data_IF_762642000468
#
_entry.id   IF_762642000468
#
_cell.length_a   1.000
_cell.length_b   1.000
_cell.length_c   1.000
_cell.angle_alpha   90.00
_cell.angle_beta   90.00
_cell.angle_gamma   90.00
#
_symmetry.space_group_name_H-M   'P 1'
#
loop_
_entity.id
_entity.type
_entity.pdbx_description
1 polymer ?
#
# COMPACT_ATOMS: atom_id res chain seq x y z
N UNK A 1 39.20 -23.65 28.36
CA UNK A 1 39.16 -24.66 27.44
C UNK A 1 38.61 -25.10 26.99
N UNK A 2 38.98 -25.43 25.41
CA UNK A 2 38.28 -25.13 23.89
C UNK A 2 36.50 -24.65 23.94
N UNK A 3 35.95 -24.05 22.59
CA UNK A 3 36.94 -23.65 21.84
C UNK A 3 35.34 -24.73 20.80
N UNK A 4 34.18 -23.51 20.26
CA UNK A 4 33.77 -23.62 18.47
C UNK A 4 33.79 -24.79 18.07
N UNK A 5 32.58 -24.39 17.40
CA UNK A 5 32.47 -23.84 16.38
C UNK A 5 30.89 -23.96 15.70
N UNK A 6 29.76 -22.41 15.26
CA UNK A 6 28.72 -22.67 14.51
C UNK A 6 29.16 -22.90 13.02
N UNK A 7 28.46 -22.82 11.87
CA UNK A 7 26.83 -22.57 11.60
C UNK A 7 26.25 -23.61 11.07
N UNK A 8 25.03 -23.00 10.62
CA UNK A 8 24.43 -22.48 9.11
C UNK A 8 23.15 -22.40 9.31
N UNK A 9 22.89 -21.01 8.61
CA UNK A 9 21.64 -20.88 8.20
C UNK A 9 20.13 -21.77 8.05
N UNK A 10 19.14 -21.69 8.58
CA UNK A 10 17.98 -22.24 8.18
C UNK A 10 16.60 -20.80 7.91
N UNK A 11 16.90 -20.44 6.93
CA UNK A 11 15.53 -19.72 5.83
C UNK A 11 14.61 -20.93 6.11
N UNK A 12 13.45 -20.58 7.42
CA UNK A 12 12.16 -21.23 7.42
C UNK A 12 11.40 -21.32 6.28
N UNK A 13 11.65 -22.46 5.48
CA UNK A 13 10.34 -22.53 4.53
C UNK A 13 9.01 -22.67 4.92
N UNK A 14 8.38 -21.63 4.67
CA UNK A 14 7.36 -21.37 5.39
C UNK A 14 5.92 -22.68 4.62
N UNK A 15 5.26 -22.92 5.81
CA UNK A 15 4.18 -24.14 5.47
C UNK A 15 3.91 -23.70 3.75
N UNK A 16 3.63 -25.31 3.48
CA UNK A 16 2.54 -25.71 2.29
C UNK A 16 1.28 -25.44 2.48
N UNK A 17 0.42 -24.23 2.10
CA UNK A 17 -1.31 -23.91 2.20
C UNK A 17 -1.12 -24.20 0.66
N UNK A 18 -2.58 -25.32 0.58
CA UNK A 18 -3.31 -25.73 -0.49
C UNK A 18 -2.89 -24.78 -1.12
N UNK A 19 -2.53 -24.98 -2.83
CA UNK A 19 -2.96 -24.33 -3.58
C UNK A 19 -3.86 -24.12 -4.49
N UNK A 20 -4.92 -23.03 -3.88
CA UNK A 20 -5.71 -22.65 -5.06
C UNK A 20 -5.92 -21.15 -4.92
N UNK A 21 -5.70 -20.46 -6.26
CA UNK A 21 -5.69 -19.15 -6.56
C UNK A 21 -4.28 -18.22 -6.51
N UNK A 22 -3.37 -19.05 -5.86
CA UNK A 22 -1.61 -18.48 -6.47
C UNK A 22 -1.38 -17.55 -5.29
N UNK A 23 -2.12 -17.70 -3.92
CA UNK A 23 -2.01 -17.15 -3.34
C UNK A 23 -0.49 -17.51 -1.93
N UNK A 24 0.34 -18.39 -2.37
CA UNK A 24 1.77 -18.51 -1.95
C UNK A 24 2.58 -17.79 -2.36
N UNK A 25 2.68 -17.89 -3.41
CA UNK A 25 3.56 -17.00 -3.99
C UNK A 25 3.53 -15.38 -3.66
N UNK A 26 2.48 -15.06 -3.76
CA UNK A 26 2.21 -13.78 -3.59
C UNK A 26 2.12 -13.05 -2.29
N UNK A 27 1.93 -14.53 -1.00
CA UNK A 27 2.22 -14.02 0.36
C UNK A 27 3.84 -14.06 0.38
N UNK A 28 4.42 -15.03 0.27
CA UNK A 28 5.59 -14.93 0.20
C UNK A 28 6.73 -13.53 -0.22
N UNK A 29 6.22 -13.03 -1.50
CA UNK A 29 6.64 -11.44 -1.94
C UNK A 29 6.29 -10.73 -0.54
N UNK A 30 5.31 -10.38 0.04
CA UNK A 30 4.66 -9.30 1.00
C UNK A 30 5.32 -9.60 1.96
N UNK A 31 5.50 -11.04 2.45
CA UNK A 31 6.50 -11.04 3.64
C UNK A 31 8.09 -10.77 3.92
N UNK A 32 8.74 -11.14 2.35
CA UNK A 32 10.03 -10.48 2.20
C UNK A 32 10.18 -9.42 1.93
N UNK A 33 9.34 -8.53 1.22
CA UNK A 33 9.22 -7.06 1.62
C UNK A 33 9.03 -6.48 2.86
N UNK A 34 7.93 -6.77 3.41
CA UNK A 34 7.76 -6.41 4.92
C UNK A 34 8.84 -6.50 5.74
N UNK A 35 9.84 -7.66 5.60
CA UNK A 35 11.04 -7.78 6.28
C UNK A 35 12.30 -7.11 5.80
N UNK A 36 12.12 -7.00 4.54
CA UNK A 36 13.32 -6.12 4.03
C UNK A 36 13.65 -4.91 4.44
N UNK A 37 12.48 -3.75 4.87
CA UNK A 37 12.58 -2.65 5.44
C UNK A 37 13.23 -2.72 6.45
N UNK A 38 12.39 -3.59 7.13
CA UNK A 38 12.85 -3.72 8.83
C UNK A 38 14.48 -3.78 9.03
N UNK A 39 14.98 -4.85 8.09
CA UNK A 39 16.24 -5.30 7.99
C UNK A 39 17.21 -4.12 7.59
N UNK A 40 16.81 -3.36 6.62
CA UNK A 40 17.67 -1.95 6.15
C UNK A 40 17.75 -1.14 7.17
N UNK A 41 16.50 -1.21 8.22
CA UNK A 41 16.76 -0.15 9.55
C UNK A 41 17.84 -0.44 10.16
N UNK A 42 17.47 -1.97 10.42
CA UNK A 42 18.02 -2.83 11.58
C UNK A 42 19.81 -2.77 11.08
N UNK A 43 19.98 -2.64 9.94
CA UNK A 43 21.48 -2.98 9.47
C UNK A 43 21.89 -1.29 9.09
N UNK A 44 21.23 -0.10 8.98
CA UNK A 44 21.66 1.36 8.93
C UNK A 44 21.72 1.99 10.35
N UNK A 45 21.02 1.64 11.34
CA UNK A 45 20.71 2.52 13.02
C UNK A 45 22.10 2.06 13.45
N UNK A 46 22.56 3.47 13.71
CA UNK A 46 23.96 3.61 14.53
C UNK A 46 23.67 3.40 16.09
N UNK A 47 22.81 3.06 16.66
CA UNK A 47 21.90 3.37 17.79
C UNK A 47 21.82 1.44 18.10
N UNK A 48 21.07 1.55 19.46
CA UNK A 48 20.79 0.43 19.86
C UNK A 48 19.12 0.19 19.84
N UNK A 49 18.90 -0.59 18.67
CA UNK A 49 17.61 -0.81 18.14
C UNK A 49 17.17 -1.71 18.74
N UNK A 50 15.93 -1.63 19.74
CA UNK A 50 15.08 -2.98 20.29
C UNK A 50 14.59 -3.91 18.89
N UNK A 51 15.23 -4.83 18.49
CA UNK A 51 15.33 -5.52 17.92
C UNK A 51 14.22 -6.41 17.68
N UNK A 52 13.79 -6.64 19.04
CA UNK A 52 12.53 -8.06 19.34
C UNK A 52 11.77 -7.18 19.22
N UNK A 53 11.28 -6.16 19.14
CA UNK A 53 10.24 -4.79 19.35
C UNK A 53 9.88 -4.90 17.67
N UNK A 54 11.33 -4.77 17.11
CA UNK A 54 10.39 -4.95 15.33
C UNK A 54 10.21 -5.87 14.98
N UNK A 55 10.77 -6.88 15.26
CA UNK A 55 10.78 -8.26 14.40
C UNK A 55 9.12 -8.71 15.35
N UNK A 56 8.62 -8.52 15.92
CA UNK A 56 7.68 -9.13 16.71
C UNK A 56 6.46 -8.14 16.06
N UNK A 57 6.61 -6.86 16.17
CA UNK A 57 5.78 -6.14 15.27
C UNK A 57 5.58 -6.87 13.68
N UNK A 58 6.70 -6.92 12.94
CA UNK A 58 6.51 -8.18 11.83
C UNK A 58 5.71 -9.55 11.93
N UNK A 59 5.96 -10.51 13.13
CA UNK A 59 5.11 -11.31 13.53
C UNK A 59 4.02 -10.99 13.83
N UNK A 60 3.51 -9.99 13.94
CA UNK A 60 2.05 -10.12 14.03
C UNK A 60 1.19 -9.21 13.37
N UNK A 61 2.10 -8.70 12.48
CA UNK A 61 1.56 -8.52 11.02
C UNK A 61 1.48 -9.70 10.22
N UNK A 62 2.43 -10.40 10.37
CA UNK A 62 2.29 -11.47 9.04
C UNK A 62 1.02 -12.73 9.98
N UNK A 63 1.07 -12.82 10.71
CA UNK A 63 0.03 -13.44 11.89
C UNK A 63 -1.57 -12.75 11.72
N UNK A 64 -1.75 -11.74 11.05
CA UNK A 64 -3.30 -11.32 10.75
C UNK A 64 -2.99 -11.87 9.00
N UNK A 65 -2.27 -12.07 8.18
CA UNK A 65 -2.58 -11.84 6.74
C UNK A 65 -2.71 -13.28 6.79
N UNK A 66 -1.54 -14.28 7.27
CA UNK A 66 -1.80 -15.73 7.53
C UNK A 66 -3.51 -16.19 8.06
N UNK A 67 -3.86 -15.56 9.01
CA UNK A 67 -5.11 -16.39 9.48
C UNK A 67 -6.49 -15.84 8.60
N UNK A 68 -6.10 -14.13 7.81
CA UNK A 68 -7.07 -14.13 7.22
C UNK A 68 -7.74 -15.17 5.58
N UNK A 69 -5.94 -15.31 5.20
CA UNK A 69 -5.12 -16.45 3.84
C UNK A 69 -5.94 -17.65 4.53
N UNK A 70 -5.73 -18.07 5.74
CA UNK A 70 -6.26 -19.87 5.86
C UNK A 70 -7.70 -19.38 5.66
N UNK A 71 -8.74 -18.44 6.66
CA UNK A 71 -9.60 -18.55 6.60
C UNK A 71 -10.77 -18.28 5.25
N UNK A 72 -10.16 -17.63 4.57
CA UNK A 72 -10.53 -17.60 2.94
C UNK A 72 -10.26 -18.78 2.19
N UNK A 73 -9.18 -19.21 2.89
CA UNK A 73 -8.73 -20.92 2.09
C UNK A 73 -10.17 -22.08 2.68
N UNK A 74 -9.91 -22.33 3.55
CA UNK A 74 -11.22 -23.25 4.52
C UNK A 74 -12.25 -22.35 4.12
N UNK A 75 -13.16 -21.30 3.92
CA UNK A 75 -13.85 -21.18 3.10
C UNK A 75 -14.74 -21.26 1.77
N UNK A 76 -13.60 -21.45 1.30
CA UNK A 76 -13.46 -21.81 -0.27
C UNK A 76 -13.17 -23.17 -0.36
N UNK A 77 -12.43 -23.73 0.16
CA UNK A 77 -12.46 -25.00 0.46
C UNK A 77 -14.29 -25.51 0.90
N UNK A 78 -15.05 -25.16 1.67
CA UNK A 78 -16.07 -25.06 2.11
C UNK A 78 -17.12 -25.54 1.06
N UNK A 79 -16.77 -24.30 0.15
CA UNK A 79 -17.74 -24.12 -0.89
C UNK A 79 -17.68 -25.01 -2.27
N UNK A 80 -16.38 -25.60 -2.13
CA UNK A 80 -15.60 -26.62 -3.60
C UNK A 80 -16.39 -28.05 -3.08
N UNK A 81 -15.77 -28.33 -1.92
CA UNK A 81 -15.99 -29.84 -1.40
C UNK A 81 -17.57 -29.98 -0.70
N UNK A 82 -18.85 -29.31 -1.38
CA UNK A 82 -20.09 -29.77 -1.06
C UNK A 82 -20.46 -30.75 -1.00
N UNK A 83 -20.80 -31.77 -0.12
CA UNK A 83 -20.93 -33.31 -0.30
C UNK A 83 -21.81 -33.80 -0.34
N UNK A 84 -22.75 -32.72 -1.03
CA UNK A 84 -24.53 -33.13 -1.70
C UNK A 84 -24.72 -32.99 -3.10
N UNK A 85 -25.97 -32.97 -3.24
CA UNK A 85 -26.30 -33.33 -4.87
C UNK A 85 -26.82 -31.40 -4.38
N UNK A 86 -28.08 -31.65 -3.58
CA UNK A 86 -28.52 -30.52 -3.38
C UNK A 86 -27.69 -28.88 -3.08
N UNK A 87 -26.57 -29.10 -2.12
CA UNK A 87 -25.77 -28.06 -1.89
C UNK A 87 -25.62 -27.38 -3.76
N UNK A 88 -25.16 -28.71 -4.57
CA UNK A 88 -24.38 -27.91 -5.63
C UNK A 88 -25.47 -27.11 -6.34
N UNK A 89 -26.41 -27.98 -6.42
CA UNK A 89 -27.93 -27.67 -6.83
C UNK A 89 -28.52 -26.17 -6.70
N UNK A 90 -27.97 -25.53 -5.46
CA UNK A 90 -28.25 -24.33 -4.77
C UNK A 90 -27.80 -23.93 -4.69
N UNK A 91 -26.17 -23.62 -4.79
CA UNK A 91 -25.14 -22.99 -5.72
C UNK A 91 -25.35 -22.60 -6.97
N UNK A 92 -25.77 -23.73 -7.72
CA UNK A 92 -25.43 -22.92 -9.11
C UNK A 92 -26.68 -21.99 -9.46
N UNK A 93 -27.79 -22.60 -9.17
CA UNK A 93 -28.60 -21.95 -8.81
C UNK A 93 -28.92 -20.38 -8.34
N UNK A 94 -28.62 -20.15 -7.13
CA UNK A 94 -27.87 -19.34 -6.54
C UNK A 94 -27.53 -18.30 -7.45
N UNK A 95 -26.30 -18.86 -7.43
CA UNK A 95 -25.30 -18.19 -8.75
C UNK A 95 -25.92 -17.39 -9.92
N UNK A 96 -26.76 -18.69 -10.42
CA UNK A 96 -27.24 -18.06 -12.09
C UNK A 96 -28.25 -16.75 -11.16
N UNK A 97 -28.97 -16.89 -10.18
CA UNK A 97 -29.84 -16.15 -10.16
C UNK A 97 -29.10 -14.45 -9.87
N UNK A 98 -27.91 -14.64 -8.97
CA UNK A 98 -26.88 -13.37 -8.39
C UNK A 98 -26.15 -12.77 -9.51
N UNK A 99 -26.22 -13.33 -10.63
CA UNK A 99 -26.29 -12.81 -12.04
C UNK A 99 -27.06 -12.08 -12.89
N UNK A 100 -28.57 -12.45 -12.76
CA UNK A 100 -29.49 -11.64 -13.21
C UNK A 100 -29.71 -10.55 -12.71
N UNK A 101 -29.74 -10.05 -11.21
CA UNK A 101 -29.01 -8.66 -10.83
C UNK A 101 -27.88 -7.95 -11.07
N UNK A 102 -27.75 -6.64 -12.16
CA UNK A 102 -26.26 -5.99 -12.23
C UNK A 102 -25.95 -5.85 -11.00
N UNK A 103 -26.76 -4.91 -10.08
CA UNK A 103 -25.71 -4.61 -8.68
C UNK A 103 -25.14 -5.81 -7.36
N UNK A 104 -25.91 -7.22 -7.73
CA UNK A 104 -25.56 -8.46 -7.12
C UNK A 104 -24.32 -8.80 -7.94
N UNK A 105 -24.44 -8.81 -9.07
CA UNK A 105 -23.20 -9.37 -9.76
C UNK A 105 -22.47 -8.37 -10.08
N UNK A 106 -22.35 -7.37 -9.75
CA UNK A 106 -21.26 -5.81 -9.46
C UNK A 106 -21.02 -6.45 -8.14
N UNK A 107 -21.24 -6.71 -7.28
CA UNK A 107 -20.63 -6.92 -5.94
C UNK A 107 -20.41 -7.96 -5.90
N UNK A 108 -20.37 -9.36 -6.43
CA UNK A 108 -19.90 -10.58 -6.48
C UNK A 108 -18.84 -10.24 -7.35
N UNK A 109 -18.71 -9.48 -8.34
CA UNK A 109 -17.65 -9.28 -9.22
C UNK A 109 -16.49 -8.53 -8.17
N UNK A 110 -17.01 -7.66 -7.53
CA UNK A 110 -15.85 -6.44 -7.08
C UNK A 110 -15.07 -7.81 -5.67
N UNK A 111 -16.06 -8.81 -4.91
CA UNK A 111 -15.03 -9.42 -4.43
C UNK A 111 -15.32 -8.83 -3.11
N UNK A 112 -13.81 -9.05 -2.40
CA UNK A 112 -12.79 -8.54 -1.93
C UNK A 112 -12.24 -7.21 -1.36
N UNK A 113 -12.70 -6.68 -2.95
CA UNK A 113 -12.07 -5.13 -3.20
C UNK A 113 -13.07 -4.27 -3.12
N UNK A 114 -14.62 -4.79 -2.83
CA UNK A 114 -15.70 -4.25 -1.88
C UNK A 114 -15.79 -3.34 -0.89
N UNK A 115 -15.22 -3.82 0.03
CA UNK A 115 -14.40 -3.81 1.30
C UNK A 115 -13.46 -2.99 1.49
N UNK A 116 -13.25 -2.31 0.51
CA UNK A 116 -11.36 -1.21 0.37
C UNK A 116 -10.47 -1.64 0.20
N UNK A 117 -9.46 -0.95 0.59
CA UNK A 117 -8.18 -1.88 1.16
C UNK A 117 -7.93 -2.47 2.30
N UNK A 118 -7.14 -3.45 2.31
CA UNK A 118 -6.99 -4.30 3.64
C UNK A 118 -6.18 -3.23 4.72
N UNK A 119 -6.59 -3.20 5.98
CA UNK A 119 -5.71 -2.78 7.07
C UNK A 119 -6.07 -3.67 7.98
N UNK A 120 -4.38 -3.17 8.79
CA UNK A 120 -4.15 -3.76 9.86
C UNK A 120 -5.19 -3.62 10.79
N UNK A 121 -5.63 -4.53 11.92
CA UNK A 121 -6.28 -4.38 13.45
C UNK A 121 -5.11 -3.83 14.29
N UNK A 122 -4.99 -3.04 14.57
CA UNK A 122 -3.94 -2.66 15.75
C UNK A 122 -3.48 -3.63 16.50
N UNK A 123 -2.34 -3.93 17.09
CA UNK A 123 -2.10 -4.45 18.43
C UNK A 123 -0.47 -3.77 18.65
N UNK A 124 -0.47 -3.65 20.34
CA UNK A 124 1.42 -3.41 20.91
C UNK A 124 1.60 -4.14 19.78
N UNK A 125 2.98 -3.56 19.98
CA UNK A 125 4.33 -3.68 18.64
C UNK A 125 3.68 -3.39 17.50
N UNK A 126 3.08 -2.89 16.88
CA UNK A 126 2.61 -2.50 15.63
C UNK A 126 3.65 -1.74 15.29
N UNK A 127 4.18 -1.65 13.66
CA UNK A 127 4.71 -0.40 13.36
C UNK A 127 3.89 0.91 12.68
N UNK A 128 2.77 1.22 13.46
CA UNK A 128 2.15 2.20 12.61
C UNK A 128 0.98 3.01 13.84
N UNK A 129 0.61 4.48 13.38
CA UNK A 129 0.14 5.07 14.51
C UNK A 129 -1.70 4.80 13.78
N UNK A 130 -2.26 3.98 14.35
CA UNK A 130 -3.58 3.77 14.36
C UNK A 130 -4.98 5.42 14.28
N UNK A 131 -4.42 5.85 15.05
CA UNK A 131 -5.34 7.13 15.02
C UNK A 131 -5.29 7.99 13.95
N UNK A 132 -3.57 7.90 13.58
CA UNK A 132 -3.55 8.56 11.94
C UNK A 132 -4.03 7.44 10.79
N UNK A 133 -4.88 6.69 10.67
CA UNK A 133 -5.03 5.65 9.57
C UNK A 133 -4.47 4.92 9.27
N UNK A 134 -2.76 4.58 9.99
CA UNK A 134 -2.42 3.34 10.16
C UNK A 134 -2.64 2.13 9.48
N UNK A 135 -1.53 1.36 9.22
CA UNK A 135 -1.70 -0.08 9.02
C UNK A 135 -2.75 -0.29 7.90
N UNK A 136 -3.31 1.05 6.99
CA UNK A 136 -3.73 0.44 6.15
C UNK A 136 -3.01 0.43 4.76
N UNK A 137 -3.32 -0.70 3.81
CA UNK A 137 -2.77 -0.85 2.28
C UNK A 137 -2.63 -0.11 1.85
N UNK A 138 -2.01 1.05 1.39
CA UNK A 138 -1.96 2.09 0.18
C UNK A 138 -2.84 1.84 -1.00
N UNK A 139 -3.60 1.95 -1.94
CA UNK A 139 -4.21 1.54 -3.06
C UNK A 139 -3.20 1.91 -4.30
N UNK A 140 -3.09 0.93 -4.97
CA UNK A 140 -1.98 1.27 -6.01
C UNK A 140 -2.77 1.45 -7.25
N UNK A 141 -2.96 2.82 -7.58
CA UNK A 141 -3.72 3.55 -8.68
C UNK A 141 -2.80 4.04 -10.07
N UNK A 142 -3.73 4.23 -11.37
CA UNK A 142 -2.66 4.91 -12.01
C UNK A 142 -2.49 6.54 -12.07
N UNK A 143 -1.27 6.96 -12.68
CA UNK A 143 -1.18 8.41 -12.60
C UNK A 143 -0.25 8.62 -13.81
N UNK A 144 -0.81 9.79 -14.24
CA UNK A 144 0.69 10.66 -15.49
C UNK A 144 0.90 11.87 -14.73
N UNK A 145 2.16 12.06 -15.06
CA UNK A 145 2.79 13.28 -14.77
C UNK A 145 2.50 14.71 -15.44
N UNK A 146 2.12 15.80 -14.85
CA UNK A 146 2.19 16.44 -15.48
C UNK A 146 2.67 17.65 -16.48
N UNK A 147 4.08 17.50 -16.46
CA UNK A 147 5.15 17.13 -17.55
C UNK A 147 4.58 16.75 -18.80
N UNK A 148 5.32 17.42 -19.78
CA UNK A 148 4.80 17.03 -21.21
C UNK A 148 5.13 15.96 -21.65
N UNK A 149 3.66 15.66 -22.43
CA UNK A 149 4.08 13.81 -23.07
C UNK A 149 4.50 12.76 -22.06
N UNK A 150 3.84 12.41 -20.88
CA UNK A 150 3.74 11.61 -19.96
C UNK A 150 3.00 10.63 -20.04
N UNK A 151 3.59 9.41 -20.30
CA UNK A 151 2.41 7.82 -20.52
C UNK A 151 1.77 8.06 -19.40
N UNK A 152 1.02 6.82 -19.01
CA UNK A 152 0.39 5.87 -18.23
C UNK A 152 1.32 5.74 -17.63
N UNK A 153 1.12 5.33 -15.89
CA UNK A 153 2.66 5.09 -15.26
C UNK A 153 1.70 4.67 -13.85
N UNK A 154 1.88 3.17 -12.78
CA UNK A 154 1.71 3.00 -12.07
C UNK A 154 2.44 3.98 -10.19
N UNK A 155 1.32 4.16 -10.06
CA UNK A 155 1.92 5.17 -8.25
C UNK A 155 2.49 5.00 -7.98
N UNK A 156 2.99 3.33 -7.64
CA UNK A 156 4.34 2.43 -6.73
C UNK A 156 4.90 2.29 -7.63
N UNK A 157 5.34 2.98 -8.91
CA UNK A 157 6.85 3.39 -9.66
C UNK A 157 7.33 4.50 -9.46
N UNK A 158 6.23 5.18 -9.10
CA UNK A 158 6.63 7.05 -8.46
C UNK A 158 6.74 7.11 -7.64
N UNK A 159 6.23 6.02 -6.80
CA UNK A 159 6.22 6.32 -5.03
C UNK A 159 7.61 5.87 -4.51
N UNK A 160 8.13 4.81 -5.41
CA UNK A 160 8.69 4.18 -4.75
C UNK A 160 10.13 3.64 -5.95
N UNK A 161 10.02 4.63 -7.02
CA UNK A 161 11.33 4.58 -7.70
C UNK A 161 12.25 5.29 -7.12
N UNK A 162 13.99 5.03 -7.67
CA UNK A 162 14.76 5.97 -7.02
C UNK A 162 15.13 6.60 -5.29
N UNK A 163 14.36 6.29 -4.18
CA UNK A 163 14.48 6.54 -3.31
C UNK A 163 15.59 5.64 -2.76
N UNK A 164 15.45 6.96 -1.49
CA UNK A 164 17.16 6.36 -0.48
C UNK A 164 16.28 5.66 1.08
N UNK A 165 15.47 6.57 1.55
CA UNK A 165 14.63 6.16 2.33
C UNK A 165 13.56 5.10 2.60
N UNK A 166 13.51 4.35 3.77
CA UNK A 166 12.81 3.33 4.29
C UNK A 166 11.18 4.00 4.26
N UNK A 167 10.96 5.02 4.35
CA UNK A 167 9.25 5.73 4.47
C UNK A 167 9.42 6.67 3.16
N UNK A 168 7.98 6.76 2.56
CA UNK A 168 8.39 7.35 1.70
C UNK A 168 7.09 8.60 1.93
N UNK A 169 7.23 9.67 1.51
CA UNK A 169 6.13 10.49 1.67
C UNK A 169 5.36 11.17 0.39
N UNK A 170 4.27 11.33 0.81
CA UNK A 170 2.91 10.98 -0.73
C UNK A 170 1.96 12.12 -0.34
N UNK A 171 2.11 13.37 -1.23
CA UNK A 171 0.87 14.46 -0.88
C UNK A 171 0.28 14.17 -1.73
N UNK A 172 -1.44 13.84 -1.18
CA UNK A 172 -2.38 14.11 -1.80
C UNK A 172 -3.22 15.22 -1.97
N UNK A 173 -3.01 16.29 -2.94
CA UNK A 173 -3.51 17.62 -2.96
C UNK A 173 -5.02 17.37 -3.25
N UNK A 174 -5.62 18.34 -3.25
CA UNK A 174 -7.32 18.26 -3.67
C UNK A 174 -7.33 19.27 -5.41
N UNK A 175 -6.36 20.36 -4.77
CA UNK A 175 -5.89 21.36 -6.51
C UNK A 175 -4.56 21.55 -6.64
N UNK A 176 -4.08 21.78 -8.16
CA UNK A 176 -2.58 21.82 -8.04
C UNK A 176 -1.58 23.46 -7.66
N UNK A 177 -2.79 23.96 -7.27
CA UNK A 177 -2.45 25.34 -6.40
C UNK A 177 -2.23 25.20 -4.91
N UNK A 178 -2.84 23.87 -4.28
CA UNK A 178 -2.10 23.60 -3.01
C UNK A 178 -0.56 23.21 -2.98
N UNK A 179 0.03 22.98 -3.97
CA UNK A 179 1.70 22.61 -4.23
C UNK A 179 2.26 23.44 -3.24
N UNK A 180 2.19 24.59 -3.58
CA UNK A 180 3.67 25.61 -3.16
C UNK A 180 3.27 25.95 -1.45
N UNK A 181 2.16 25.66 -0.33
CA UNK A 181 1.73 25.59 0.61
C UNK A 181 2.23 24.11 0.79
N UNK A 182 1.93 23.18 0.22
CA UNK A 182 2.48 21.74 1.06
C UNK A 182 3.54 21.58 0.70
N UNK A 183 4.57 22.27 -0.27
CA UNK A 183 6.21 22.14 -0.02
C UNK A 183 6.61 23.38 1.25
N UNK A 184 6.14 24.39 1.66
CA UNK A 184 6.55 25.14 2.77
C UNK A 184 6.16 24.01 4.12
N UNK A 185 5.13 23.28 3.92
CA UNK A 185 4.65 22.30 4.60
C UNK A 185 6.21 21.17 5.15
N UNK A 186 6.45 20.76 4.03
CA UNK A 186 7.58 20.23 3.84
C UNK A 186 9.08 21.04 4.41
N UNK A 187 9.04 21.48 3.59
CA UNK A 187 10.15 22.69 4.34
C UNK A 187 10.50 22.56 6.18
N UNK A 188 9.59 22.59 6.77
CA UNK A 188 9.32 22.26 8.03
C UNK A 188 10.11 21.20 8.91
N UNK A 189 9.81 20.33 7.85
CA UNK A 189 10.11 18.50 8.46
C UNK A 189 11.45 18.42 8.46
N UNK A 190 12.21 18.25 9.44
CA UNK A 190 13.32 17.66 9.82
C UNK A 190 13.29 16.10 8.83
N UNK A 191 14.67 16.49 7.62
CA UNK A 191 14.90 15.12 7.14
C UNK A 191 15.66 13.93 8.59
N UNK A 192 15.39 12.46 8.12
CA UNK A 192 16.00 12.03 9.40
C UNK A 192 16.39 10.73 8.44
N UNK A 193 17.41 9.88 8.37
CA UNK A 193 17.83 8.80 8.04
C UNK A 193 16.47 7.48 7.35
N UNK A 194 15.43 7.91 8.03
CA UNK A 194 13.95 6.77 7.92
C UNK A 194 12.85 7.87 6.85
N UNK A 195 13.33 9.24 7.01
CA UNK A 195 12.14 9.80 5.83
C UNK A 195 12.83 11.10 5.00
N UNK A 196 12.97 11.06 3.74
CA UNK A 196 13.87 12.67 3.49
C UNK A 196 12.29 13.14 2.69
N UNK A 197 11.85 14.53 3.15
CA UNK A 197 10.44 15.29 2.60
C UNK A 197 11.28 15.83 1.24
N UNK A 198 12.83 15.52 1.06
CA UNK A 198 12.96 16.26 -0.35
C UNK A 198 12.57 15.06 -1.65
N UNK A 199 12.17 13.75 -0.74
CA UNK A 199 11.75 12.59 -1.74
C UNK A 199 10.10 12.69 -1.98
N UNK A 200 9.44 13.19 -1.50
CA UNK A 200 7.89 13.42 -1.66
C UNK A 200 7.50 13.49 -2.95
N UNK A 201 6.42 12.36 -3.39
CA UNK A 201 5.32 12.64 -4.78
C UNK A 201 4.06 12.79 -4.27
N UNK A 202 3.83 14.15 -5.38
CA UNK A 202 2.91 14.65 -4.72
C UNK A 202 1.84 14.34 -5.93
N UNK A 203 0.51 13.83 -5.30
CA UNK A 203 -0.86 13.44 -6.57
C UNK A 203 -1.86 14.89 -5.95
N UNK A 204 -2.63 14.78 -7.36
CA UNK A 204 -3.30 15.52 -7.92
C UNK A 204 -4.85 14.67 -8.34
N UNK A 205 -6.06 15.03 -8.35
CA UNK A 205 -7.41 14.45 -8.99
C UNK A 205 -7.40 14.95 -10.26
N UNK A 206 -7.54 14.30 -11.52
CA UNK A 206 -7.57 14.61 -12.81
C UNK A 206 -8.46 15.95 -12.77
N UNK A 207 -10.06 15.63 -12.44
CA UNK A 207 -10.83 16.77 -12.43
C UNK A 207 -10.80 17.81 -12.06
N UNK A 208 -9.18 18.32 -11.35
CA UNK A 208 -8.95 19.64 -10.83
C UNK A 208 -8.17 20.19 -11.66
N UNK A 209 -7.95 19.32 -12.52
CA UNK A 209 -6.57 19.72 -13.53
C UNK A 209 -6.93 20.27 -14.78
N UNK A 210 -8.41 20.27 -14.95
CA UNK A 210 -9.26 20.34 -16.52
C UNK A 210 -8.26 21.82 -17.88
N UNK A 211 -8.01 22.74 -16.86
CA UNK A 211 -7.15 23.89 -17.66
C UNK A 211 -5.80 24.26 -17.33
N UNK A 212 -4.65 23.42 -16.96
CA UNK A 212 -3.58 23.73 -16.05
C UNK A 212 -2.50 22.86 -17.11
N UNK A 213 -2.00 23.55 -18.24
CA UNK A 213 -0.84 23.32 -18.67
C UNK A 213 0.25 23.80 -17.35
N UNK A 214 0.40 23.07 -16.78
CA UNK A 214 1.70 22.89 -15.82
C UNK A 214 2.84 24.15 -16.51
N UNK A 215 3.06 25.49 -15.86
CA UNK A 215 4.23 26.02 -16.36
C UNK A 215 5.52 25.45 -15.55
N UNK A 216 5.56 24.52 -16.18
CA UNK A 216 7.00 23.98 -16.35
C UNK A 216 8.02 25.03 -16.15
N UNK A 217 8.31 24.87 -14.82
CA UNK A 217 9.40 26.16 -14.49
C UNK A 217 9.06 26.80 -13.08
N UNK A 218 9.71 25.61 -11.70
CA UNK A 218 10.51 26.09 -10.87
C UNK A 218 10.42 25.02 -9.24
N UNK A 219 9.33 24.36 -9.28
CA UNK A 219 9.01 23.53 -8.29
C UNK A 219 10.08 21.67 -8.63
N UNK A 220 10.72 21.64 -7.38
CA UNK A 220 11.40 20.44 -6.98
C UNK A 220 10.95 18.81 -7.21
N UNK A 221 9.50 19.00 -6.54
CA UNK A 221 8.91 18.05 -6.48
C UNK A 221 8.05 17.64 -7.65
N UNK A 222 8.32 16.44 -8.59
CA UNK A 222 7.02 15.89 -9.58
C UNK A 222 6.02 15.99 -9.22
N UNK A 223 4.83 16.36 -9.78
CA UNK A 223 3.66 16.54 -9.78
C UNK A 223 2.99 15.64 -10.47
N UNK A 224 1.92 14.82 -10.10
CA UNK A 224 1.14 13.97 -11.00
C UNK A 224 0.04 13.60 -11.09
N UNK A 225 -1.18 13.62 -11.51
CA UNK A 225 -2.41 13.47 -11.48
C UNK A 225 -2.77 12.08 -11.55
N UNK A 226 -3.85 11.90 -10.89
CA UNK A 226 -4.49 10.63 -11.48
C UNK A 226 -4.80 10.32 -13.36
N UNK A 227 -4.46 8.98 -13.55
CA UNK A 227 -5.08 8.74 -14.57
C UNK A 227 -6.30 7.79 -14.74
N UNK A 228 -7.23 7.85 -15.60
CA UNK A 228 -8.52 7.40 -16.11
C UNK A 228 -8.37 6.03 -16.49
N UNK A 229 -9.08 4.89 -16.04
CA UNK A 229 -8.78 3.51 -16.84
C UNK A 229 -8.91 3.53 -18.53
N UNK A 230 -9.73 4.60 -18.78
CA UNK A 230 -9.24 4.69 -20.13
C UNK A 230 -7.85 4.96 -20.79
N UNK A 231 -7.43 6.00 -20.08
CA UNK A 231 -6.38 6.18 -20.37
C UNK A 231 -4.35 5.23 -20.18
N UNK A 232 -5.41 4.77 -18.98
CA UNK A 232 -4.51 3.40 -18.82
C UNK A 232 -4.41 2.16 -19.68
N UNK A 233 -6.01 1.93 -20.23
CA UNK A 233 -6.34 1.21 -21.33
C UNK A 233 -5.75 1.05 -22.74
N UNK A 234 -5.17 2.36 -22.86
CA UNK A 234 -4.53 3.39 -24.00
C UNK A 234 -2.81 2.79 -24.29
N UNK A 235 -2.82 2.86 -22.81
CA UNK A 235 -0.97 2.72 -22.81
C UNK A 235 -0.15 1.34 -22.97
N UNK A 236 0.40 1.57 -23.04
CA UNK A 236 1.61 0.10 -23.07
C UNK A 236 1.64 -0.68 -22.05
N UNK A 237 1.27 -0.31 -21.17
CA UNK A 237 1.39 -0.91 -19.55
C UNK A 237 0.20 -1.80 -19.63
N UNK A 238 -1.44 -1.48 -20.54
CA UNK A 238 -2.07 -2.24 -20.97
C UNK A 238 -1.84 -3.32 -21.69
N UNK A 239 -0.72 -3.50 -22.60
CA UNK A 239 -0.98 -4.70 -23.47
C UNK A 239 -1.01 -6.16 -23.04
N UNK A 240 -1.42 -6.64 -23.50
CA UNK A 240 -2.18 -8.63 -22.73
C UNK A 240 -2.49 -8.09 -21.38
N UNK A 241 -3.12 -7.02 -21.01
CA UNK A 241 -3.96 -6.91 -19.20
C UNK A 241 -5.69 -6.67 -20.04
N UNK A 242 -6.19 -7.42 -18.89
CA UNK A 242 -7.49 -6.99 -19.24
C UNK A 242 -7.81 -5.70 -19.04
N UNK A 243 -8.80 -5.08 -19.73
CA UNK A 243 -9.34 -3.67 -19.58
C UNK A 243 -9.51 -2.63 -18.30
N UNK A 244 -9.27 -1.90 -17.34
CA UNK A 244 -9.58 -1.85 -16.00
C UNK A 244 -10.72 -1.37 -15.52
N UNK A 245 -11.79 -2.30 -15.97
CA UNK A 245 -13.34 -2.06 -15.28
C UNK A 245 -13.80 -1.89 -14.29
N UNK A 246 -14.60 -1.28 -13.89
CA UNK A 246 -14.93 -0.24 -12.38
C UNK A 246 -13.49 -0.04 -11.64
N UNK A 247 -12.50 0.22 -12.20
CA UNK A 247 -11.41 1.42 -11.76
C UNK A 247 -11.90 2.77 -11.10
N UNK A 248 -11.42 2.97 -9.62
CA UNK A 248 -11.88 4.19 -9.52
C UNK A 248 -10.37 4.80 -9.27
N UNK A 249 -10.21 6.29 -9.85
CA UNK A 249 -9.49 7.01 -9.94
C UNK A 249 -8.52 7.80 -8.61
N UNK A 250 -10.03 7.76 -7.84
CA UNK A 250 -9.98 8.27 -6.46
C UNK A 250 -9.38 7.98 -5.12
N UNK A 251 -9.66 6.85 -5.79
CA UNK A 251 -9.43 5.34 -4.83
C UNK A 251 -8.44 5.79 -3.38
N UNK A 252 -7.74 6.48 -4.29
CA UNK A 252 -6.18 6.64 -2.90
C UNK A 252 -6.46 8.01 -1.78
N UNK A 253 -7.63 9.34 -2.28
CA UNK A 253 -8.00 10.16 -1.69
C UNK A 253 -9.18 9.79 -0.37
N UNK A 254 -9.97 8.45 -1.23
CA UNK A 254 -11.12 7.95 -0.40
C UNK A 254 -10.32 7.24 0.62
N UNK A 255 -9.41 6.51 0.29
CA UNK A 255 -8.71 5.04 1.26
C UNK A 255 -8.31 5.85 2.28
N UNK A 256 -7.37 7.14 2.42
CA UNK A 256 -7.23 7.75 3.44
C UNK A 256 -7.75 9.04 4.11
N UNK A 257 -8.87 8.82 3.58
CA UNK A 257 -10.59 9.77 3.85
C UNK A 257 -10.25 11.62 3.84
N UNK A 258 -9.49 11.68 2.43
CA UNK A 258 -9.19 13.07 1.91
C UNK A 258 -8.04 13.65 3.08
N UNK A 259 -7.05 12.84 4.10
CA UNK A 259 -5.82 13.11 4.79
C UNK A 259 -5.10 13.69 3.31
N UNK A 260 -4.05 14.49 3.73
CA UNK A 260 -2.89 15.43 2.85
C UNK A 260 -2.05 14.57 3.04
N UNK A 261 -1.38 14.47 3.82
CA UNK A 261 0.36 14.16 4.02
C UNK A 261 0.12 11.85 4.15
N UNK A 262 0.98 11.64 3.88
CA UNK A 262 0.58 10.03 3.92
C UNK A 262 1.90 9.50 3.86
N UNK A 263 2.57 9.19 5.41
CA UNK A 263 4.14 8.44 5.25
C UNK A 263 3.47 7.10 5.01
N UNK A 264 4.37 6.49 4.06
CA UNK A 264 4.24 5.26 3.57
C UNK A 264 5.53 4.49 3.74
N UNK A 265 5.14 3.04 4.16
CA UNK A 265 6.55 2.00 4.01
C UNK A 265 6.60 1.93 3.22
N UNK A 266 8.00 1.10 2.95
CA UNK A 266 8.22 0.47 1.55
C UNK A 266 7.44 -0.51 1.15
N UNK A 267 6.29 -1.49 1.68
CA UNK A 267 5.76 -2.49 1.89
C UNK A 267 3.93 -1.62 1.27
N UNK A 268 4.16 -0.76 1.06
CA UNK A 268 2.89 -0.04 1.47
C UNK A 268 1.64 0.03 1.88
N UNK A 269 2.34 0.03 3.08
CA UNK A 269 1.45 0.06 4.67
C UNK A 269 1.72 1.27 4.82
N UNK A 270 0.38 1.98 4.92
CA UNK A 270 0.82 3.29 5.60
C UNK A 270 0.99 3.43 7.14
N UNK A 271 2.29 4.04 7.67
CA UNK A 271 2.75 4.45 8.72
C UNK A 271 1.72 5.30 9.68
N UNK A 272 1.27 6.79 8.77
CA UNK A 272 0.29 7.67 8.97
C UNK A 272 -0.25 8.26 7.60
N UNK A 273 -1.26 8.25 8.19
CA UNK A 273 -1.89 9.44 7.44
C UNK A 273 -2.57 10.85 8.29
N UNK A 274 -2.09 12.11 7.53
CA UNK A 274 -1.94 13.35 8.37
C UNK A 274 -2.37 14.33 7.18
N UNK A 275 -3.68 15.22 8.45
CA UNK A 275 -4.38 16.11 7.33
C UNK A 275 -3.41 17.25 7.79
N UNK A 276 -3.03 17.56 8.50
CA UNK A 276 -2.22 19.18 7.88
C UNK A 276 -0.68 18.86 8.55
N UNK A 277 0.54 19.94 8.94
CA UNK A 277 1.39 19.75 8.79
C UNK A 277 2.20 19.78 10.54
N UNK A 278 0.90 19.85 11.25
CA UNK A 278 0.89 19.77 12.73
C UNK A 278 1.33 17.88 13.21
N UNK A 279 0.16 17.35 11.98
CA UNK A 279 -0.16 16.12 12.04
C UNK A 279 1.00 15.49 11.61
N UNK A 280 1.59 16.04 10.50
CA UNK A 280 2.62 15.24 9.74
C UNK A 280 4.38 15.26 10.69
N UNK A 281 4.55 16.21 11.52
CA UNK A 281 5.67 16.25 12.58
C UNK A 281 5.43 15.82 13.38
N UNK A 282 3.87 15.67 14.11
CA UNK A 282 3.94 14.39 14.97
C UNK A 282 4.09 12.98 14.80
N UNK A 283 3.79 12.75 13.49
CA UNK A 283 3.91 11.70 12.99
C UNK A 283 5.28 10.93 12.62
N UNK A 284 5.99 11.99 11.94
CA UNK A 284 8.36 12.02 12.05
C UNK A 284 8.44 11.67 13.46
N UNK A 285 7.77 12.59 14.06
CA UNK A 285 8.60 12.72 15.74
C UNK A 285 8.37 11.38 16.15
N UNK A 286 7.23 10.69 16.29
CA UNK A 286 6.50 9.30 16.44
C UNK A 286 7.83 8.13 15.39
N UNK A 287 7.73 8.52 14.19
CA UNK A 287 8.21 7.33 13.74
C UNK A 287 10.04 7.77 13.81
N UNK A 288 10.56 8.68 14.06
CA UNK A 288 12.22 8.69 14.56
C UNK A 288 12.30 8.26 16.09
N UNK A 289 10.96 8.40 16.97
CA UNK A 289 11.16 8.46 18.32
C UNK A 289 11.05 6.18 18.46
N UNK A 290 9.92 5.74 17.46
CA UNK A 290 10.07 4.23 17.24
C UNK A 290 11.66 3.44 16.34
N UNK A 291 11.99 4.46 16.07
CA UNK A 291 13.66 3.53 15.03
C UNK A 291 14.45 4.00 14.87
N UNK A 292 14.90 5.08 15.59
CA UNK A 292 15.98 6.11 15.67
C UNK A 292 16.65 6.43 17.36
N UNK A 293 16.20 5.90 18.50
CA UNK A 293 16.03 5.53 19.71
C UNK A 293 17.66 5.22 20.09
#
# INVERSE_FOLDING_TARGET
MYVNLYPRNTTYSAYLAYLVGGQGITSGFRDAISLAWRLSIACSSKRHLDYERLFEGWYLERKQQLDKSLAATVRNGDLVNGKSFMHSFIRNWGLWFLQLIPSWKHWLEQGPRGNGPTQYIHSPGMPFIPEMSGGLCFPQTYCISLHNNAEAQFTDDVIFAEKRTPFQLVVLLNHPKERDIAVQDLGSIKASPLLSPEEATFFVPRSNCANLVDRAGTCEYPLFRSATGDEFGRSALCESRPLPRGYNEMLMWQSVRGKRYVVLRLDRFVFAACKDRVELAKAVAQLNQSFES
#
